data_IF_114614725747
#
_entry.id   IF_114614725747
#
_cell.length_a   1.000
_cell.length_b   1.000
_cell.length_c   1.000
_cell.angle_alpha   90.00
_cell.angle_beta   90.00
_cell.angle_gamma   90.00
#
_symmetry.space_group_name_H-M   'P 1'
#
loop_
_entity.id
_entity.type
_entity.pdbx_description
1 polymer ?
#
# COMPACT_ATOMS: atom_id res chain seq x y z
N UNK A 1 0.18 17.12 -10.34
CA UNK A 1 -0.77 17.13 -9.32
C UNK A 1 -2.11 16.96 -9.43
N UNK A 2 -2.94 15.93 -9.14
CA UNK A 2 -4.25 15.67 -9.38
C UNK A 2 -5.02 16.13 -8.59
N UNK A 3 -6.19 16.85 -8.57
CA UNK A 3 -7.08 17.28 -7.29
C UNK A 3 -8.21 16.41 -7.47
N UNK A 4 -8.56 15.23 -6.71
CA UNK A 4 -9.81 14.37 -6.43
C UNK A 4 -10.93 15.06 -5.43
N UNK A 5 -12.27 14.80 -6.01
CA UNK A 5 -13.16 14.89 -5.28
C UNK A 5 -13.98 13.49 -4.79
N UNK A 6 -14.64 13.81 -3.72
CA UNK A 6 -15.18 12.45 -3.41
C UNK A 6 -16.48 12.37 -4.36
N UNK A 7 -16.94 10.94 -4.22
CA UNK A 7 -17.83 10.98 -5.17
C UNK A 7 -19.34 10.82 -4.24
N UNK A 8 -20.63 10.19 -4.73
CA UNK A 8 -21.51 9.70 -4.29
C UNK A 8 -21.59 8.63 -3.43
N UNK A 9 -20.43 7.76 -3.57
CA UNK A 9 -20.27 6.79 -2.70
C UNK A 9 -20.75 6.59 -1.43
N UNK A 10 -21.19 5.55 -1.14
CA UNK A 10 -21.29 4.90 0.22
C UNK A 10 -20.42 5.85 1.38
N UNK A 11 -21.06 6.74 2.98
CA UNK A 11 -20.09 6.96 3.54
C UNK A 11 -19.48 6.05 4.34
N UNK A 12 -17.91 6.19 4.81
CA UNK A 12 -17.56 5.40 5.82
C UNK A 12 -18.33 5.57 7.04
N UNK A 13 -17.90 4.72 7.52
CA UNK A 13 -18.21 4.32 9.43
C UNK A 13 -17.80 4.54 10.56
N UNK A 14 -16.28 5.29 10.15
CA UNK A 14 -15.89 5.99 10.86
C UNK A 14 -15.89 7.90 11.22
N UNK A 15 -16.18 8.02 10.50
CA UNK A 15 -16.34 9.82 10.67
C UNK A 15 -16.75 10.40 9.47
N UNK A 16 -16.32 11.71 8.88
CA UNK A 16 -16.24 12.77 7.85
C UNK A 16 -15.37 12.49 6.55
N UNK A 17 -15.57 11.60 5.73
CA UNK A 17 -14.84 11.79 4.93
C UNK A 17 -14.33 13.34 4.33
N UNK A 18 -12.94 13.39 3.92
CA UNK A 18 -12.29 14.56 3.09
C UNK A 18 -12.62 14.64 1.72
N UNK A 19 -13.63 16.44 1.50
CA UNK A 19 -14.17 16.75 0.44
C UNK A 19 -13.41 16.90 -0.62
N UNK A 20 -11.94 16.73 -0.93
CA UNK A 20 -10.96 17.15 -1.87
C UNK A 20 -9.63 16.55 -1.45
N UNK A 21 -9.22 15.68 -2.35
CA UNK A 21 -7.97 15.48 -1.83
C UNK A 21 -7.02 15.46 -3.12
N UNK A 22 -5.71 15.50 -3.01
CA UNK A 22 -4.36 15.59 -3.75
C UNK A 22 -4.19 14.52 -4.21
N UNK A 23 -3.61 13.73 -5.33
CA UNK A 23 -2.68 12.74 -5.89
C UNK A 23 -1.72 13.32 -6.45
N UNK A 24 -0.65 13.16 -6.50
CA UNK A 24 0.58 13.44 -7.05
C UNK A 24 1.73 12.20 -6.76
N UNK A 25 2.19 11.77 -8.04
CA UNK A 25 3.77 11.19 -8.19
C UNK A 25 4.69 11.81 -8.65
N UNK A 26 5.85 10.72 -8.31
CA UNK A 26 6.83 11.15 -8.29
C UNK A 26 7.72 10.35 -8.90
N UNK A 27 9.52 10.29 -9.00
CA UNK A 27 10.58 9.33 -9.02
C UNK A 27 11.44 9.73 -8.59
N UNK A 28 11.73 8.96 -7.39
CA UNK A 28 12.59 9.04 -6.35
C UNK A 28 13.96 7.78 -7.00
N UNK A 29 14.64 7.88 -7.84
CA UNK A 29 15.70 6.63 -8.12
C UNK A 29 14.57 5.66 -9.38
N UNK A 30 15.37 4.52 -8.89
CA UNK A 30 14.55 3.61 -9.59
C UNK A 30 13.22 3.18 -9.21
N UNK A 31 12.37 4.14 -7.96
CA UNK A 31 11.22 3.67 -7.79
C UNK A 31 10.34 5.03 -8.03
N UNK A 32 8.81 4.89 -8.21
CA UNK A 32 7.78 5.22 -7.99
C UNK A 32 7.13 5.86 -6.80
N UNK A 33 6.94 6.91 -6.53
CA UNK A 33 6.57 7.62 -5.70
C UNK A 33 5.26 7.91 -5.81
N UNK A 34 4.13 7.18 -5.15
CA UNK A 34 3.03 7.85 -5.09
C UNK A 34 2.60 8.12 -4.13
N UNK A 35 1.89 9.57 -4.24
CA UNK A 35 1.22 10.31 -2.97
C UNK A 35 -0.16 10.47 -2.91
N UNK A 36 -1.18 10.10 -1.99
CA UNK A 36 -2.62 10.91 -2.23
C UNK A 36 -2.41 11.52 -0.46
N UNK A 37 -2.97 13.33 -0.51
CA UNK A 37 -2.62 13.47 1.08
C UNK A 37 -3.60 14.75 0.47
N UNK A 38 -4.46 14.79 2.08
CA UNK A 38 -5.39 16.13 2.29
C UNK A 38 -4.47 17.36 2.55
N UNK A 39 -4.52 18.46 2.70
CA UNK A 39 -3.41 19.54 3.68
C UNK A 39 -3.51 19.36 5.12
N UNK A 40 -2.03 19.78 5.71
CA UNK A 40 -2.09 19.29 7.30
C UNK A 40 -2.23 18.37 7.66
N UNK A 41 -2.07 17.39 7.34
CA UNK A 41 -2.11 15.53 7.72
C UNK A 41 -0.71 15.83 8.44
N UNK A 42 -0.81 14.87 9.57
CA UNK A 42 0.67 14.01 9.89
C UNK A 42 1.15 13.15 8.69
N UNK A 43 2.93 13.80 8.52
CA UNK A 43 3.81 12.77 7.24
C UNK A 43 4.98 12.58 8.46
N UNK A 44 5.36 10.82 8.27
CA UNK A 44 6.53 10.50 9.20
C UNK A 44 7.42 11.10 8.44
N UNK A 45 8.30 11.56 9.07
CA UNK A 45 9.59 12.73 9.53
C UNK A 45 10.72 11.27 8.98
N UNK A 46 10.40 10.65 7.96
CA UNK A 46 11.74 10.14 7.81
C UNK A 46 12.22 10.94 6.42
N UNK A 47 13.50 11.11 6.80
CA UNK A 47 14.62 11.43 5.51
C UNK A 47 15.15 10.38 4.19
N UNK A 48 14.15 10.31 2.90
CA UNK A 48 14.78 9.08 2.06
C UNK A 48 15.51 9.93 1.00
N UNK A 49 16.33 9.02 0.52
CA UNK A 49 17.68 9.64 0.01
C UNK A 49 16.94 10.15 -1.74
N UNK A 50 16.65 11.33 -1.59
CA UNK A 50 16.18 11.96 -3.27
C UNK A 50 16.90 11.59 -4.37
N UNK A 51 17.68 10.87 -4.31
CA UNK A 51 18.57 10.74 -5.70
C UNK A 51 17.70 10.49 -6.92
N UNK A 52 17.62 11.45 -7.75
CA UNK A 52 16.61 10.90 -9.09
C UNK A 52 17.60 10.20 -10.07
N UNK A 53 16.56 9.02 -10.45
CA UNK A 53 17.29 8.14 -11.60
C UNK A 53 15.84 7.43 -11.98
N UNK A 54 15.60 6.95 -12.90
CA UNK A 54 14.62 6.71 -14.16
C UNK A 54 13.95 5.15 -13.61
N UNK A 55 13.31 5.10 -13.04
CA UNK A 55 12.05 3.79 -13.20
C UNK A 55 11.59 3.62 -14.99
N UNK A 56 11.43 2.69 -14.97
CA UNK A 56 10.62 2.05 -16.67
C UNK A 56 9.45 2.09 -16.19
N UNK A 57 8.81 1.79 -15.30
CA UNK A 57 7.44 1.60 -14.92
C UNK A 57 6.28 2.70 -14.87
N UNK A 58 5.59 2.54 -15.52
CA UNK A 58 4.16 3.47 -16.42
C UNK A 58 2.88 3.31 -15.05
N UNK A 59 2.60 4.74 -15.10
CA UNK A 59 1.45 4.89 -13.94
C UNK A 59 0.21 4.90 -14.90
N UNK A 60 -0.55 4.82 -14.68
CA UNK A 60 -1.42 4.95 -15.81
C UNK A 60 -2.97 5.11 -14.59
N UNK A 61 -3.97 6.34 -15.29
CA UNK A 61 -4.82 6.73 -14.40
C UNK A 61 -6.33 6.02 -14.59
N UNK A 62 -7.18 5.54 -13.98
CA UNK A 62 -8.84 4.83 -14.68
C UNK A 62 -9.45 6.61 -14.84
N UNK A 63 -11.01 5.69 -15.90
CA UNK A 63 -11.32 6.82 -17.02
C UNK A 63 -12.84 7.27 -15.62
N UNK A 64 -13.27 6.34 -15.28
CA UNK A 64 -14.46 6.73 -14.50
C UNK A 64 -14.57 6.96 -13.22
N UNK A 65 -13.77 6.47 -12.18
CA UNK A 65 -13.74 6.27 -11.09
C UNK A 65 -12.28 6.77 -10.85
N UNK A 66 -11.98 7.33 -9.86
CA UNK A 66 -10.44 7.54 -9.31
C UNK A 66 -9.47 6.11 -9.05
N UNK A 67 -9.07 5.61 -9.81
CA UNK A 67 -8.06 4.56 -9.53
C UNK A 67 -6.61 4.87 -10.09
N UNK A 68 -5.64 3.85 -9.70
CA UNK A 68 -4.23 4.18 -10.75
C UNK A 68 -3.49 2.59 -10.55
N UNK A 69 -3.20 2.62 -11.99
CA UNK A 69 -2.61 1.04 -12.38
C UNK A 69 -1.16 1.29 -12.56
N UNK A 70 -0.18 1.02 -11.43
CA UNK A 70 1.45 1.05 -12.15
C UNK A 70 1.68 -0.07 -12.75
N UNK A 71 2.14 -0.08 -14.09
CA UNK A 71 2.66 -1.27 -14.86
C UNK A 71 4.27 -1.09 -14.72
N UNK A 72 4.55 -2.78 -15.06
CA UNK A 72 5.61 -2.91 -15.88
C UNK A 72 5.70 -2.38 -17.01
N UNK A 73 6.83 -1.75 -17.90
CA UNK A 73 6.69 -1.42 -19.34
C UNK A 73 7.01 -2.56 -20.40
N UNK A 74 8.11 -3.38 -19.90
CA UNK A 74 8.64 -4.55 -19.83
C UNK A 74 8.13 -5.63 -20.96
N UNK A 75 6.78 -5.79 -19.71
CA UNK A 75 5.77 -6.98 -19.75
C UNK A 75 4.38 -6.85 -19.82
N UNK A 76 4.18 -5.62 -19.89
CA UNK A 76 2.85 -5.01 -19.88
C UNK A 76 2.12 -5.46 -17.75
N UNK A 77 3.06 -5.74 -16.82
CA UNK A 77 1.97 -6.39 -15.85
C UNK A 77 1.90 -5.35 -15.10
N UNK A 78 0.79 -5.78 -14.13
CA UNK A 78 0.08 -4.60 -13.92
C UNK A 78 0.85 -4.69 -11.75
N UNK A 79 2.18 -3.95 -11.14
CA UNK A 79 2.50 -4.31 -10.50
C UNK A 79 1.83 -3.65 -9.40
N UNK A 80 0.45 -2.72 -9.64
CA UNK A 80 -0.16 -2.05 -8.43
C UNK A 80 -1.32 -1.55 -9.21
N UNK A 81 -2.60 -2.14 -9.01
CA UNK A 81 -3.90 -2.04 -9.54
C UNK A 81 -5.52 -1.84 -8.20
N UNK A 82 -5.13 -0.49 -8.42
CA UNK A 82 -6.32 0.29 -7.42
C UNK A 82 -7.91 -0.01 -8.07
N UNK A 83 -8.02 -0.49 -9.40
CA UNK A 83 -9.32 -0.58 -9.70
C UNK A 83 -10.17 -1.23 -8.98
N UNK A 84 -9.87 -2.02 -8.75
CA UNK A 84 -11.03 -2.89 -7.56
C UNK A 84 -11.80 -2.77 -6.63
N UNK A 85 -10.66 -1.79 -5.60
CA UNK A 85 -11.55 -0.89 -4.60
C UNK A 85 -11.39 -0.23 -4.36
N UNK A 86 -12.65 0.55 -4.15
CA UNK A 86 -12.83 1.82 -3.58
C UNK A 86 -11.84 2.68 -2.84
N UNK A 87 -11.01 3.67 -3.22
CA UNK A 87 -10.81 4.80 -2.28
C UNK A 87 -11.43 5.51 -1.01
N UNK A 88 -11.16 4.91 -0.33
CA UNK A 88 -11.88 5.50 1.72
C UNK A 88 -10.40 6.44 2.18
N UNK A 89 -10.87 8.03 1.94
CA UNK A 89 -10.19 8.82 2.86
C UNK A 89 -10.93 10.23 3.75
N UNK A 90 -10.69 9.72 4.96
CA UNK A 90 -10.92 10.36 6.34
C UNK A 90 -10.06 11.18 7.04
N UNK A 91 -10.45 11.32 8.22
CA UNK A 91 -9.28 12.04 9.24
C UNK A 91 -8.50 10.59 9.73
N UNK A 92 -9.28 9.44 10.39
CA UNK A 92 -8.51 8.57 11.05
C UNK A 92 -9.06 7.01 10.36
N UNK A 93 -9.57 7.18 9.36
CA UNK A 93 -9.91 6.36 8.39
C UNK A 93 -9.08 6.16 7.13
N UNK A 94 -8.22 5.25 6.57
CA UNK A 94 -7.63 5.50 5.20
C UNK A 94 -7.89 4.01 4.57
N UNK A 95 -8.36 3.40 3.42
CA UNK A 95 -8.33 2.17 3.11
C UNK A 95 -8.04 2.46 1.37
N UNK A 96 -7.22 2.00 1.03
CA UNK A 96 -6.80 1.07 -0.49
C UNK A 96 -6.53 -0.11 -0.95
N UNK A 97 -7.14 -0.48 -2.01
CA UNK A 97 -7.03 -2.08 -2.38
C UNK A 97 -6.11 -2.21 -3.27
N UNK A 98 -5.06 -3.35 -3.38
CA UNK A 98 -4.39 -3.10 -5.00
C UNK A 98 -4.80 -4.88 -5.17
N UNK A 99 -5.03 -5.04 -6.39
CA UNK A 99 -4.68 -6.37 -6.92
C UNK A 99 -3.52 -6.83 -7.34
N UNK A 100 -2.92 -7.95 -6.85
CA UNK A 100 -1.76 -8.64 -6.74
C UNK A 100 -1.46 -8.92 -8.42
N UNK A 101 -0.26 -9.51 -8.97
CA UNK A 101 -0.19 -9.72 -9.96
C UNK A 101 0.24 -11.15 -9.51
N UNK A 102 0.31 -11.91 -8.62
CA UNK A 102 0.39 -13.38 -8.24
C UNK A 102 0.47 -13.80 -6.58
N UNK A 103 0.28 -14.17 -6.30
CA UNK A 103 0.16 -14.94 -4.97
C UNK A 103 1.45 -15.25 -4.24
N UNK A 104 2.78 -14.99 -4.69
CA UNK A 104 3.71 -15.45 -4.35
C UNK A 104 4.39 -13.90 -3.58
N UNK A 105 3.88 -13.10 -2.58
CA UNK A 105 4.26 -12.53 -1.63
C UNK A 105 5.04 -12.42 -0.37
N UNK A 106 5.89 -11.82 -0.08
CA UNK A 106 6.59 -11.70 1.44
C UNK A 106 6.95 -10.68 1.96
N UNK A 107 6.78 -10.52 2.76
CA UNK A 107 7.30 -9.79 3.72
C UNK A 107 6.35 -9.02 4.74
N UNK A 108 5.81 -7.98 5.15
CA UNK A 108 4.77 -7.10 5.98
C UNK A 108 5.95 -7.89 7.64
N UNK A 109 5.27 -6.68 8.78
CA UNK A 109 5.78 -7.30 10.03
C UNK A 109 5.45 -5.94 10.90
N UNK A 110 5.54 -5.96 12.34
CA UNK A 110 6.54 -7.38 12.95
C UNK A 110 5.15 -8.02 13.08
N UNK A 111 4.82 -9.91 12.59
CA UNK A 111 4.52 -10.83 13.30
C UNK A 111 4.48 -11.46 13.24
N UNK A 112 4.40 -12.73 13.68
CA UNK A 112 4.87 -14.32 13.37
C UNK A 112 4.02 -14.93 12.37
N UNK A 113 4.57 -15.20 11.31
CA UNK A 113 4.17 -15.37 9.94
C UNK A 113 4.72 -17.08 9.86
N UNK A 114 4.18 -18.19 9.70
CA UNK A 114 4.18 -19.79 10.24
C UNK A 114 4.87 -19.99 9.00
N UNK A 115 5.24 -19.43 7.47
CA UNK A 115 5.80 -19.27 6.26
C UNK A 115 6.00 -18.02 5.81
N UNK A 116 7.31 -17.96 5.10
CA UNK A 116 7.92 -16.55 4.35
C UNK A 116 6.79 -16.55 3.32
N UNK A 117 6.67 -17.24 2.48
CA UNK A 117 5.03 -17.17 1.76
C UNK A 117 4.10 -16.48 1.99
N UNK A 118 3.31 -15.94 1.85
CA UNK A 118 1.92 -15.43 2.56
C UNK A 118 1.05 -16.49 1.68
N UNK A 119 0.07 -17.18 2.55
CA UNK A 119 -1.46 -17.29 2.37
C UNK A 119 -2.32 -17.08 1.97
N UNK A 120 -2.50 -17.23 0.77
CA UNK A 120 -4.19 -16.51 0.30
C UNK A 120 -5.40 -17.05 -0.02
N UNK A 121 -5.30 -18.69 0.55
CA UNK A 121 -6.41 -19.07 0.52
C UNK A 121 -7.16 -18.77 2.01
N UNK A 122 -6.85 -17.92 2.97
CA UNK A 122 -7.26 -17.63 4.30
C UNK A 122 -7.17 -16.33 3.56
N UNK A 123 -8.38 -15.33 4.03
CA UNK A 123 -8.41 -14.25 4.82
C UNK A 123 -8.08 -13.99 6.06
N UNK A 124 -6.88 -13.28 5.67
CA UNK A 124 -6.37 -13.17 7.23
C UNK A 124 -5.73 -11.50 7.49
N UNK A 125 -5.51 -10.91 8.14
CA UNK A 125 -5.56 -9.70 8.49
C UNK A 125 -4.05 -9.57 9.63
N UNK A 126 -3.45 -8.71 9.32
CA UNK A 126 -1.97 -8.87 10.14
C UNK A 126 -1.75 -7.11 10.49
N UNK A 127 -2.42 -7.27 11.79
CA UNK A 127 -1.95 -5.63 12.21
C UNK A 127 -0.80 -5.38 12.32
N UNK A 128 -0.32 -3.85 12.61
CA UNK A 128 0.74 -3.53 12.53
C UNK A 128 0.41 -2.18 13.19
N UNK A 129 1.21 -2.10 14.75
CA UNK A 129 0.98 -1.12 15.58
C UNK A 129 2.60 -1.83 16.60
N UNK A 130 3.31 -0.68 16.65
CA UNK A 130 4.89 -1.07 17.78
C UNK A 130 4.10 -1.70 19.12
N UNK A 131 4.36 -2.93 20.07
CA UNK A 131 3.63 -3.49 21.10
C UNK A 131 4.75 -4.14 21.38
N UNK A 132 4.98 -4.11 23.29
CA UNK A 132 5.43 -5.15 23.40
C UNK A 132 4.35 -6.64 23.88
N UNK A 133 4.87 -7.81 22.95
CA UNK A 133 4.33 -8.96 23.32
C UNK A 133 5.34 -10.08 22.69
N UNK A 134 5.61 -10.78 23.38
CA UNK A 134 6.15 -12.08 23.04
C UNK A 134 5.38 -12.74 21.79
N UNK A 135 6.77 -13.18 20.82
CA UNK A 135 6.18 -13.81 19.78
C UNK A 135 5.49 -15.52 19.86
N UNK A 136 4.33 -15.47 19.59
CA UNK A 136 3.90 -17.12 19.73
C UNK A 136 4.10 -17.53 18.32
N UNK A 137 4.42 -19.34 18.06
CA UNK A 137 4.63 -19.75 17.37
C UNK A 137 4.22 -21.21 16.94
N UNK A 138 3.50 -21.47 17.87
CA UNK A 138 2.50 -22.82 18.33
C UNK A 138 1.09 -23.13 17.30
N UNK A 139 0.61 -21.94 17.59
CA UNK A 139 -0.56 -21.52 16.41
C UNK A 139 -0.57 -20.24 15.62
N UNK A 140 -1.11 -19.79 14.58
CA UNK A 140 -1.62 -18.97 13.66
C UNK A 140 -2.46 -17.44 14.31
N UNK A 141 -1.28 -16.96 14.95
CA UNK A 141 -1.48 -16.03 15.67
C UNK A 141 -1.00 -14.55 14.74
N UNK A 142 -1.84 -13.29 15.04
CA UNK A 142 -1.87 -12.23 13.58
C UNK A 142 -1.69 -11.04 14.53
N UNK A 143 -1.33 -11.07 15.57
CA UNK A 143 -0.84 -10.04 16.77
C UNK A 143 0.45 -8.90 16.44
N UNK A 144 0.18 -7.73 15.88
CA UNK A 144 1.39 -7.04 16.35
C UNK A 144 2.24 -7.30 17.54
N UNK A 145 3.60 -7.16 16.79
CA UNK A 145 5.24 -7.19 17.91
C UNK A 145 5.72 -5.72 18.16
N UNK A 146 6.97 -5.85 18.28
CA UNK A 146 7.81 -4.74 18.31
C UNK A 146 7.83 -3.89 17.18
N UNK A 147 7.99 -4.34 16.11
CA UNK A 147 8.23 -3.59 15.09
C UNK A 147 7.26 -3.26 14.32
N UNK A 148 7.27 -2.31 13.27
CA UNK A 148 6.16 -2.10 12.05
C UNK A 148 6.84 -1.73 10.89
N UNK A 149 6.92 -2.69 9.69
CA UNK A 149 7.47 -2.59 8.97
C UNK A 149 6.50 -2.97 7.38
N UNK A 150 5.95 -1.69 7.16
CA UNK A 150 5.28 -1.67 5.89
C UNK A 150 5.78 -2.15 4.54
N UNK A 151 6.35 -2.60 4.31
CA UNK A 151 6.93 -2.81 3.39
C UNK A 151 6.35 -4.63 3.00
N UNK A 152 6.48 -5.32 1.53
CA UNK A 152 6.16 -6.27 0.79
C UNK A 152 6.79 -6.39 -0.71
N UNK A 153 7.22 -7.59 -0.99
CA UNK A 153 7.47 -8.05 -2.31
C UNK A 153 6.80 -9.33 -2.77
N UNK A 154 6.61 -9.23 -4.13
CA UNK A 154 6.02 -10.18 -4.86
C UNK A 154 6.86 -10.42 -5.93
N UNK A 155 7.08 -11.86 -6.27
CA UNK A 155 7.40 -12.57 -7.63
C UNK A 155 6.46 -12.94 -8.52
N UNK A 156 7.07 -12.01 -9.72
CA UNK A 156 5.90 -12.32 -10.72
C UNK A 156 6.12 -13.35 -11.66
N UNK A 157 4.94 -13.87 -12.56
CA UNK A 157 5.36 -15.18 -13.09
C UNK A 157 6.18 -14.96 -13.93
N UNK A 158 6.78 -14.41 -14.49
CA UNK A 158 7.79 -14.45 -15.25
C UNK A 158 9.10 -14.15 -14.93
N UNK A 159 9.33 -14.42 -13.22
CA UNK A 159 10.57 -14.44 -12.32
C UNK A 159 10.80 -13.24 -12.36
N UNK A 160 10.64 -12.09 -12.25
CA UNK A 160 10.85 -10.40 -12.09
C UNK A 160 10.26 -10.52 -10.82
N UNK A 161 10.80 -9.32 -10.17
CA UNK A 161 9.51 -8.91 -8.37
C UNK A 161 10.18 -7.72 -8.71
N UNK A 162 9.04 -7.09 -7.71
CA UNK A 162 8.85 -5.48 -7.57
C UNK A 162 8.31 -5.91 -5.82
N UNK A 163 8.36 -4.41 -5.17
CA UNK A 163 8.50 -3.98 -3.81
C UNK A 163 7.17 -2.90 -3.56
N UNK A 164 6.78 -3.37 -2.85
CA UNK A 164 5.95 -1.80 -2.48
C UNK A 164 5.94 -1.68 -0.91
N UNK A 165 6.43 -0.14 -0.51
CA UNK A 165 6.45 0.50 0.30
C UNK A 165 5.44 1.58 0.84
N UNK A 166 5.00 1.31 2.39
CA UNK A 166 3.90 2.31 2.44
C UNK A 166 4.59 3.60 3.58
N UNK A 167 4.99 4.65 3.19
CA UNK A 167 5.38 5.28 4.62
C UNK A 167 3.84 5.71 4.82
N UNK A 168 3.90 5.26 6.19
CA UNK A 168 2.87 5.28 7.28
C UNK A 168 3.27 5.01 8.38
N UNK A 169 2.70 5.68 10.03
CA UNK A 169 3.36 5.29 11.12
C UNK A 169 2.54 5.24 11.96
N UNK A 170 1.28 5.19 11.64
CA UNK A 170 -0.45 5.13 12.17
C UNK A 170 -0.43 3.78 12.35
N UNK A 171 -1.35 3.04 13.19
CA UNK A 171 -1.63 2.07 13.45
C UNK A 171 -2.52 1.36 12.17
N UNK A 172 -2.19 0.52 11.76
CA UNK A 172 -2.74 -0.07 10.39
C UNK A 172 -2.68 -1.53 10.54
#
# INVERSE_FOLDING_TARGET
>A
KITLRKNNGPKNPWGQDYGEIYFKSSFIGKTLNVKIYAENRFEPPLPLPNIPTESSDQLEDGSEFFSFVVKRKSTGTRLFDTSQGGLIYSDKFLQIVTKLPSDRMYGWGENVHPTLKHNFTRYTTWAMFARDEWPYSEALDTKNLYGVHPFYMVLEPDGKAHGVFILNSNAQ
#
